data_IF_227065170053
#
_entry.id   IF_227065170053
#
_cell.length_a   1.000
_cell.length_b   1.000
_cell.length_c   1.000
_cell.angle_alpha   90.00
_cell.angle_beta   90.00
_cell.angle_gamma   90.00
#
_symmetry.space_group_name_H-M   'P 1'
#
loop_
_entity.id
_entity.type
_entity.pdbx_description
1 polymer ?
#
# COMPACT_ATOMS: atom_id res chain seq x y z
N UNK A 1 22.33 -5.20 21.34
CA UNK A 1 22.27 -4.35 20.35
C UNK A 1 22.25 -5.48 19.11
N UNK A 2 22.63 -5.96 18.24
CA UNK A 2 22.54 -6.67 17.03
C UNK A 2 21.37 -6.89 16.74
N UNK A 3 20.55 -7.32 17.66
CA UNK A 3 19.26 -8.04 16.93
C UNK A 3 18.01 -6.92 16.84
N UNK A 4 18.27 -5.89 17.22
CA UNK A 4 17.43 -4.46 17.08
C UNK A 4 17.81 -4.00 15.67
N UNK A 5 19.03 -3.60 15.58
CA UNK A 5 19.48 -3.72 14.03
C UNK A 5 19.04 -4.18 12.86
N UNK A 6 19.27 -5.29 12.73
CA UNK A 6 18.70 -6.79 12.32
C UNK A 6 17.20 -6.25 11.83
N UNK A 7 16.52 -6.16 13.16
CA UNK A 7 14.71 -5.84 12.74
C UNK A 7 14.49 -4.98 11.88
N UNK A 8 15.47 -3.90 12.39
CA UNK A 8 15.06 -2.58 11.66
C UNK A 8 15.39 -2.29 10.11
N UNK A 9 16.61 -3.51 9.80
CA UNK A 9 16.98 -3.52 8.62
C UNK A 9 15.79 -3.80 7.76
N UNK A 10 15.37 -5.28 8.22
CA UNK A 10 14.48 -6.06 7.56
C UNK A 10 12.87 -5.52 7.49
N UNK A 11 12.42 -4.30 8.05
CA UNK A 11 11.63 -3.66 8.44
C UNK A 11 11.54 -2.53 6.97
N UNK A 12 12.99 -1.51 7.23
CA UNK A 12 13.33 -1.26 6.16
C UNK A 12 13.31 -1.92 4.15
N UNK A 13 13.84 -3.06 4.62
CA UNK A 13 13.91 -3.65 3.32
C UNK A 13 12.35 -4.30 2.93
N UNK A 14 11.59 -4.40 4.08
CA UNK A 14 10.14 -4.93 3.64
C UNK A 14 9.16 -3.52 3.13
N UNK A 15 9.76 -2.23 3.58
CA UNK A 15 9.06 -1.08 3.41
C UNK A 15 9.56 -0.48 2.03
N UNK A 16 11.03 -0.94 1.51
CA UNK A 16 11.45 -0.48 0.31
C UNK A 16 10.59 -1.51 -0.85
N UNK A 17 10.80 -2.95 -0.35
CA UNK A 17 9.95 -3.68 -1.55
C UNK A 17 8.45 -3.20 -1.41
N UNK A 18 7.59 -2.98 -0.50
CA UNK A 18 6.35 -2.05 -0.99
C UNK A 18 6.13 -1.16 -1.61
N UNK A 19 7.49 -0.03 -1.55
CA UNK A 19 7.59 1.07 -2.07
C UNK A 19 7.41 1.37 -3.33
N UNK A 20 8.47 -0.19 -4.25
CA UNK A 20 8.89 0.06 -5.30
C UNK A 20 7.58 -0.93 -6.25
N UNK A 21 7.33 -1.44 -5.33
CA UNK A 21 5.25 -2.10 -5.82
C UNK A 21 4.56 -0.88 -6.18
N UNK A 22 4.55 -0.14 -4.84
CA UNK A 22 3.40 0.95 -5.23
C UNK A 22 3.69 2.03 -6.25
N UNK A 23 5.21 2.56 -6.37
CA UNK A 23 5.92 3.31 -7.53
C UNK A 23 5.56 2.95 -9.05
N UNK A 24 6.09 1.27 -8.97
CA UNK A 24 5.72 0.60 -10.23
C UNK A 24 3.95 0.54 -10.93
N UNK A 25 2.91 0.62 -9.73
CA UNK A 25 1.38 0.93 -10.12
C UNK A 25 1.28 2.21 -10.98
N UNK A 26 1.59 3.20 -9.52
CA UNK A 26 1.61 4.27 -10.08
C UNK A 26 2.47 5.05 -11.04
N UNK A 27 3.64 4.46 -11.58
CA UNK A 27 4.39 4.36 -12.79
C UNK A 27 3.25 3.99 -13.79
N UNK A 28 2.88 2.86 -14.31
CA UNK A 28 1.68 2.04 -15.12
C UNK A 28 0.16 2.71 -15.15
N UNK A 29 0.43 3.79 -14.47
CA UNK A 29 -1.55 3.97 -13.95
C UNK A 29 -0.70 5.76 -14.61
N UNK A 30 0.27 6.36 -15.19
CA UNK A 30 0.48 7.40 -15.55
C UNK A 30 -0.07 7.83 -16.90
N UNK A 31 0.07 6.46 -17.83
CA UNK A 31 -0.99 6.71 -19.17
C UNK A 31 -2.56 6.60 -19.14
N UNK A 32 -3.44 6.74 -17.82
CA UNK A 32 -4.62 6.52 -17.82
C UNK A 32 -5.21 8.02 -16.95
N UNK A 33 -5.80 8.67 -18.19
CA UNK A 33 -6.81 9.86 -18.14
C UNK A 33 -8.28 9.51 -17.16
N UNK A 34 -7.57 9.21 -15.99
CA UNK A 34 -8.25 9.06 -14.67
C UNK A 34 -8.91 9.91 -14.21
N UNK A 35 -9.70 10.24 -12.93
CA UNK A 35 -9.17 10.91 -11.86
C UNK A 35 -8.46 10.76 -10.81
N UNK A 36 -7.77 12.24 -10.10
CA UNK A 36 -6.57 11.55 -9.31
C UNK A 36 -6.62 10.27 -8.18
N UNK A 37 -8.37 10.59 -7.61
CA UNK A 37 -8.92 9.78 -6.60
C UNK A 37 -8.96 8.53 -6.82
N UNK A 38 -9.20 8.22 -8.61
CA UNK A 38 -9.40 6.92 -8.76
C UNK A 38 -7.93 6.42 -9.14
N UNK A 39 -6.99 7.04 -9.44
CA UNK A 39 -5.87 6.76 -9.59
C UNK A 39 -5.09 6.28 -8.11
N UNK A 40 -5.59 6.70 -7.01
CA UNK A 40 -5.10 6.71 -5.92
C UNK A 40 -5.27 5.60 -5.39
N UNK A 41 -6.99 5.69 -5.38
CA UNK A 41 -7.32 4.45 -4.73
C UNK A 41 -6.41 2.63 -5.14
N UNK A 42 -6.54 2.82 -6.62
CA UNK A 42 -5.73 1.99 -7.47
C UNK A 42 -4.38 2.06 -7.43
N UNK A 43 -3.50 2.82 -7.06
CA UNK A 43 -2.30 2.50 -6.29
C UNK A 43 -2.55 1.93 -4.52
N UNK A 44 -3.33 2.01 -3.82
CA UNK A 44 -3.78 1.74 -2.93
C UNK A 44 -4.19 0.42 -2.71
N UNK A 45 -5.12 -0.11 -3.84
CA UNK A 45 -5.65 -1.48 -4.23
C UNK A 45 -4.33 -2.55 -4.61
N UNK A 46 -3.61 -2.12 -5.45
CA UNK A 46 -2.52 -2.88 -6.25
C UNK A 46 -1.33 -3.09 -5.28
N UNK A 47 -1.04 -1.89 -5.06
CA UNK A 47 0.02 -2.34 -3.75
C UNK A 47 -0.49 -3.12 -2.61
N UNK A 48 -1.45 -3.27 -2.17
CA UNK A 48 -2.18 -4.47 -1.03
C UNK A 48 -1.95 -5.44 -1.77
N UNK A 49 -2.67 -5.98 -2.90
CA UNK A 49 -2.99 -6.87 -3.13
C UNK A 49 -1.32 -7.55 -4.11
N UNK A 50 -0.50 -6.60 -4.46
CA UNK A 50 0.64 -6.98 -5.24
C UNK A 50 1.52 -7.53 -4.04
N UNK A 51 1.72 -6.90 -2.85
CA UNK A 51 2.13 -7.04 -1.57
C UNK A 51 2.05 -8.20 -0.92
N UNK A 52 0.23 -8.55 -0.56
CA UNK A 52 -0.17 -9.86 -0.12
C UNK A 52 0.37 -11.42 -1.11
N UNK A 53 0.50 -10.76 -2.34
CA UNK A 53 0.59 -12.14 -3.13
C UNK A 53 2.24 -12.28 -3.26
N UNK A 54 2.95 -11.49 -3.08
CA UNK A 54 4.73 -11.91 -2.55
C UNK A 54 4.18 -12.51 -1.22
N UNK A 55 3.76 -12.07 -0.15
CA UNK A 55 3.72 -12.68 0.86
C UNK A 55 3.06 -14.35 0.70
N UNK A 56 2.27 -14.29 0.12
CA UNK A 56 1.33 -15.92 -0.19
C UNK A 56 3.04 -16.36 -0.73
N UNK A 57 3.49 -15.89 -2.35
CA UNK A 57 4.43 -16.23 -2.56
C UNK A 57 6.08 -17.22 -1.89
N UNK A 58 6.15 -15.94 -0.67
CA UNK A 58 7.29 -16.26 0.36
C UNK A 58 7.02 -17.60 1.48
N UNK A 59 5.63 -17.40 1.66
CA UNK A 59 5.38 -18.17 2.86
C UNK A 59 4.52 -19.49 2.66
N UNK A 60 5.13 -20.73 3.37
CA UNK A 60 4.45 -21.96 2.93
C UNK A 60 3.13 -22.24 4.12
N UNK A 61 2.64 -21.43 4.73
CA UNK A 61 1.35 -20.84 5.20
C UNK A 61 0.29 -19.72 4.98
N UNK A 62 -0.66 -19.98 4.66
CA UNK A 62 -1.34 -18.95 4.24
C UNK A 62 -2.19 -18.25 5.16
N UNK A 63 -1.82 -16.79 5.16
CA UNK A 63 -2.60 -15.84 5.67
C UNK A 63 -4.00 -15.85 6.05
N UNK A 64 -5.16 -16.46 5.28
CA UNK A 64 -5.64 -16.35 5.19
C UNK A 64 -6.39 -18.20 5.18
N UNK A 65 -7.32 -18.75 5.73
CA UNK A 65 -7.84 -20.28 5.67
C UNK A 65 -9.02 -20.24 4.12
N UNK A 66 -9.63 -18.93 4.12
CA UNK A 66 -10.70 -18.99 3.27
C UNK A 66 -10.40 -17.12 2.49
N UNK A 67 -10.90 -17.67 1.06
CA UNK A 67 -11.36 -16.32 0.26
C UNK A 67 -11.56 -15.49 0.75
N UNK A 68 -12.80 -15.38 1.38
CA UNK A 68 -13.96 -14.46 2.00
C UNK A 68 -13.12 -13.73 3.10
N UNK A 69 -12.19 -14.26 4.18
CA UNK A 69 -11.19 -13.85 5.26
C UNK A 69 -10.43 -12.76 4.17
N UNK A 70 -10.15 -12.62 3.33
CA UNK A 70 -9.39 -11.95 2.69
C UNK A 70 -10.00 -10.42 1.69
N UNK A 71 -11.34 -11.38 1.49
CA UNK A 71 -12.30 -10.36 1.30
C UNK A 71 -12.44 -9.27 2.07
N UNK A 72 -12.77 -9.66 2.99
CA UNK A 72 -13.03 -8.34 4.09
C UNK A 72 -11.79 -7.75 4.33
N UNK A 73 -10.78 -8.78 4.76
CA UNK A 73 -9.23 -7.67 4.96
C UNK A 73 -9.38 -6.78 3.86
N UNK A 74 -9.34 -6.96 2.95
CA UNK A 74 -9.37 -5.91 1.55
C UNK A 74 -10.08 -5.02 1.77
N UNK A 75 -11.59 -5.32 2.02
CA UNK A 75 -12.35 -4.00 1.79
C UNK A 75 -12.14 -3.41 3.22
N UNK A 76 -12.27 -3.76 4.19
CA UNK A 76 -11.47 -2.87 5.35
C UNK A 76 -9.91 -2.15 4.97
N UNK A 77 -9.40 -2.32 4.28
CA UNK A 77 -7.69 -2.20 3.78
C UNK A 77 -8.24 -0.90 3.03
N UNK A 78 -9.38 -1.04 1.93
CA UNK A 78 -10.14 -0.22 0.98
C UNK A 78 -10.91 0.80 1.95
N UNK A 79 -11.23 0.66 3.19
CA UNK A 79 -12.15 1.60 3.67
C UNK A 79 -11.04 2.90 4.71
N UNK A 80 -10.02 2.20 5.20
CA UNK A 80 -8.57 2.84 5.57
C UNK A 80 -8.00 3.89 4.62
N UNK A 81 -7.87 2.93 3.32
CA UNK A 81 -7.38 3.81 2.34
C UNK A 81 -8.08 4.85 1.68
N UNK A 82 -9.42 4.92 1.41
CA UNK A 82 -10.17 5.85 1.39
C UNK A 82 -10.14 7.04 2.63
N UNK A 83 -10.37 6.96 3.69
CA UNK A 83 -9.78 8.29 4.39
C UNK A 83 -8.21 8.70 4.38
N UNK A 84 -7.73 7.76 4.16
CA UNK A 84 -6.35 8.26 3.56
C UNK A 84 -6.12 9.15 2.32
N UNK A 85 -7.15 8.84 1.29
CA UNK A 85 -7.06 9.77 0.03
C UNK A 85 -7.97 10.76 0.52
N UNK A 86 -9.11 11.18 1.46
CA UNK A 86 -9.61 12.28 1.97
C UNK A 86 -8.32 12.75 2.82
N UNK A 87 -7.09 12.70 3.58
CA UNK A 87 -6.57 13.21 4.30
C UNK A 87 -5.25 13.78 2.84
N UNK A 88 -5.46 13.44 1.85
CA UNK A 88 -4.37 13.80 0.59
C UNK A 88 -5.06 14.88 -0.07
N UNK A 89 -6.49 14.64 0.12
CA UNK A 89 -7.55 15.84 -0.74
C UNK A 89 -7.11 17.25 0.10
N UNK A 90 -7.36 16.89 1.54
CA UNK A 90 -7.35 18.10 2.81
C UNK A 90 -5.61 18.30 2.20
N UNK A 91 -4.85 17.75 2.35
CA UNK A 91 -3.50 18.58 2.04
C UNK A 91 -3.01 18.73 1.48
N UNK A 92 -3.76 18.77 -0.29
CA UNK A 92 -3.61 18.85 -1.62
C UNK A 92 -4.37 20.74 -1.44
N UNK A 93 -5.62 20.51 -1.20
CA UNK A 93 -6.04 21.97 -0.87
C UNK A 93 -6.18 23.11 0.19
N UNK A 94 -6.18 22.41 0.82
CA UNK A 94 -5.64 23.67 2.29
C UNK A 94 -4.19 23.87 2.52
N UNK A 95 -3.17 22.80 1.99
CA UNK A 95 -1.88 23.15 2.49
C UNK A 95 -0.80 23.39 1.36
N UNK A 96 -1.53 23.37 0.11
CA UNK A 96 -0.86 23.49 -1.41
C UNK A 96 0.42 22.00 -1.58
N UNK A 97 0.15 21.40 -0.97
CA UNK A 97 1.29 20.46 -0.93
C UNK A 97 1.06 19.56 -2.10
N UNK A 98 1.76 18.74 -2.57
CA UNK A 98 1.57 17.61 -3.67
C UNK A 98 2.10 16.43 -2.75
N UNK A 99 1.00 15.36 -2.83
CA UNK A 99 1.07 14.09 -1.83
C UNK A 99 1.60 13.07 -2.51
N UNK A 100 2.63 12.69 -2.48
CA UNK A 100 3.15 11.22 -3.30
C UNK A 100 2.58 9.97 -2.74
N UNK A 101 1.40 9.26 -3.44
CA UNK A 101 0.44 8.63 -3.21
C UNK A 101 1.33 6.93 -2.87
N UNK A 102 2.40 7.08 -3.09
CA UNK A 102 3.16 5.53 -4.02
C UNK A 102 3.43 5.37 -2.31
N UNK A 103 4.38 7.03 -1.32
CA UNK A 103 5.03 6.74 -0.33
C UNK A 103 3.72 5.95 1.10
N UNK A 104 2.29 6.92 1.13
CA UNK A 104 1.15 6.59 2.16
C UNK A 104 0.82 5.06 1.94
N UNK A 105 0.78 4.94 0.46
CA UNK A 105 0.03 3.17 0.11
C UNK A 105 1.02 2.15 0.77
N UNK A 106 2.35 2.43 0.58
CA UNK A 106 3.35 2.01 1.27
C UNK A 106 3.36 1.66 2.17
N UNK A 107 3.71 2.97 3.23
CA UNK A 107 3.05 2.75 4.53
C UNK A 107 2.22 2.29 5.11
N UNK A 108 0.74 2.35 4.86
CA UNK A 108 -0.50 1.70 5.19
C UNK A 108 -0.43 0.15 4.83
N UNK A 109 0.03 -0.27 3.71
CA UNK A 109 0.30 -1.27 3.32
C UNK A 109 1.33 -2.18 4.30
N UNK A 110 2.54 -1.71 4.73
CA UNK A 110 3.20 -2.34 5.70
C UNK A 110 2.54 -2.34 7.08
N UNK A 111 1.94 -1.62 7.78
CA UNK A 111 0.86 -1.35 8.98
C UNK A 111 -0.41 -2.81 8.93
N UNK A 112 -0.50 -3.35 7.62
CA UNK A 112 -1.87 -3.99 7.68
C UNK A 112 -1.18 -5.65 6.93
N UNK A 113 0.28 -5.83 7.26
CA UNK A 113 0.96 -6.82 6.97
C UNK A 113 1.66 -8.11 7.73
#
# INVERSE_FOLDING_TARGET
>A
MKSRSKAVLAWLGRFAGILCVAAGIDWALTGLNSPWWVKAGLVFAGTKVGADMAVALYRRKGKHLYFEDYLLELFLFMLAATVGILGVAAANIYLGGAVWVPLLAAALVLIWL
#
